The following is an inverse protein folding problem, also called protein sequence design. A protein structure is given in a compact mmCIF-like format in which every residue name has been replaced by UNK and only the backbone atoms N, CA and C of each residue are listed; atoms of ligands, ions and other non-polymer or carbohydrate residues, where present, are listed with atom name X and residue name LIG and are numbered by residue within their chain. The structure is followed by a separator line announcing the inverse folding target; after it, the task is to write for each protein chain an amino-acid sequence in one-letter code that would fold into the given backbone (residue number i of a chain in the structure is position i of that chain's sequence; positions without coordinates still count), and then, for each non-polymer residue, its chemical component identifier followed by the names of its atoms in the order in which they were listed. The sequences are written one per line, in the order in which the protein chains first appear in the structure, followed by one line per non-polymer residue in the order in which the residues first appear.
data_IF_840560813497
#
_entry.id   IF_840560813497
#
_cell.length_a   1.000
_cell.length_b   1.000
_cell.length_c   1.000
_cell.angle_alpha   90.00
_cell.angle_beta   90.00
_cell.angle_gamma   90.00
#
_symmetry.space_group_name_H-M   'P 1'
#
loop_
_entity.id
_entity.type
_entity.pdbx_description
1 polymer ?
#
# COMPACT_ATOMS: atom_id res chain seq x y z
N UNK A 1 -38.16 -6.73 -15.84
CA UNK A 1 -38.76 -6.07 -16.89
C UNK A 1 -36.69 -6.84 -17.37
N UNK A 2 -36.74 -7.58 -17.94
CA UNK A 2 -35.20 -8.36 -18.44
C UNK A 2 -35.09 -7.65 -19.85
N UNK A 3 -33.88 -7.42 -19.77
CA UNK A 3 -33.30 -7.27 -20.88
C UNK A 3 -32.53 -8.00 -21.32
N UNK A 4 -32.38 -8.69 -22.78
CA UNK A 4 -31.76 -10.07 -23.30
C UNK A 4 -30.57 -9.68 -23.78
N UNK A 5 -30.05 -10.66 -23.94
CA UNK A 5 -28.56 -11.36 -24.03
C UNK A 5 -28.69 -11.10 -25.48
N UNK A 6 -27.31 -10.68 -25.85
CA UNK A 6 -26.99 -10.68 -27.78
C UNK A 6 -25.51 -10.57 -27.98
N UNK A 7 -25.36 -11.98 -28.13
CA UNK A 7 -23.50 -12.73 -28.40
C UNK A 7 -24.03 -12.43 -30.35
N UNK A 8 -22.92 -11.46 -30.93
CA UNK A 8 -22.59 -11.79 -32.10
C UNK A 8 -21.29 -12.10 -32.55
N UNK A 9 -21.25 -13.46 -32.84
CA UNK A 9 -19.87 -14.13 -33.56
C UNK A 9 -19.99 -14.42 -34.69
N UNK A 10 -19.57 -14.00 -36.06
CA UNK A 10 -19.13 -14.05 -37.55
C UNK A 10 -17.70 -14.09 -38.00
N UNK A 11 -18.10 -15.06 -38.91
CA UNK A 11 -16.54 -15.68 -39.16
C UNK A 11 -16.15 -15.04 -40.45
N UNK A 12 -15.31 -15.42 -40.77
CA UNK A 12 -14.39 -15.33 -41.88
C UNK A 12 -14.59 -14.84 -43.32
N UNK A 13 -14.12 -14.57 -44.44
CA UNK A 13 -13.74 -14.53 -45.53
C UNK A 13 -12.69 -14.44 -46.12
N UNK A 14 -12.59 -15.30 -47.19
CA UNK A 14 -10.66 -15.50 -47.88
C UNK A 14 -10.72 -15.21 -49.10
N UNK A 15 -9.60 -14.36 -49.63
CA UNK A 15 -9.44 -14.72 -51.07
C UNK A 15 -8.47 -13.36 -51.24
N UNK A 16 -7.32 -13.50 -51.53
CA UNK A 16 -6.66 -13.80 -53.40
C UNK A 16 -5.38 -14.15 -53.38
N UNK A 17 -5.22 -14.91 -54.45
CA UNK A 17 -5.09 -15.85 -55.06
C UNK A 17 -4.08 -14.88 -56.34
N UNK A 18 -2.50 -15.21 -56.62
CA UNK A 18 -2.00 -15.41 -58.30
C UNK A 18 -0.44 -14.71 -57.72
N UNK A 19 0.48 -15.57 -58.63
CA UNK A 19 0.66 -16.81 -59.16
C UNK A 19 2.03 -16.28 -59.86
N UNK A 20 2.80 -17.61 -59.88
CA UNK A 20 4.23 -17.73 -60.33
C UNK A 20 5.18 -18.92 -60.46
N UNK A 21 5.10 -19.56 -61.21
CA UNK A 21 5.82 -20.94 -61.87
C UNK A 21 7.03 -21.08 -61.29
N UNK A 22 7.42 -22.31 -61.27
CA UNK A 22 8.30 -23.14 -61.59
C UNK A 22 9.03 -24.22 -60.51
N UNK A 23 8.44 -25.42 -60.96
CA UNK A 23 9.38 -27.04 -60.63
C UNK A 23 9.98 -27.51 -60.40
N UNK A 24 9.92 -28.88 -59.64
CA UNK A 24 10.46 -29.25 -58.21
C UNK A 24 11.51 -30.22 -58.18
N UNK A 25 12.01 -30.07 -57.16
CA UNK A 25 12.79 -31.04 -56.43
C UNK A 25 13.03 -31.47 -55.28
N UNK A 26 12.41 -32.65 -55.08
CA UNK A 26 12.19 -33.33 -53.63
C UNK A 26 13.19 -33.87 -53.18
N UNK A 27 13.74 -33.76 -51.91
CA UNK A 27 14.50 -34.55 -50.72
C UNK A 27 15.08 -33.55 -49.79
N UNK A 28 14.91 -34.21 -48.12
CA UNK A 28 14.51 -35.08 -47.40
C UNK A 28 14.22 -34.60 -45.90
N UNK A 29 13.65 -34.69 -45.50
CA UNK A 29 13.71 -34.90 -43.54
C UNK A 29 15.10 -34.39 -43.02
N UNK A 30 15.30 -33.49 -42.16
CA UNK A 30 15.62 -33.67 -40.49
C UNK A 30 14.83 -33.17 -39.94
N UNK A 31 13.93 -33.25 -39.02
CA UNK A 31 13.38 -33.06 -37.65
C UNK A 31 14.81 -32.07 -36.69
N UNK A 32 14.23 -30.79 -36.30
CA UNK A 32 14.93 -30.51 -34.77
C UNK A 32 13.79 -29.30 -34.65
N UNK A 33 14.20 -29.69 -32.98
CA UNK A 33 12.89 -28.69 -32.53
C UNK A 33 13.04 -26.86 -32.33
N UNK A 34 11.96 -26.34 -32.40
CA UNK A 34 12.69 -24.61 -32.77
C UNK A 34 12.87 -24.35 -30.93
N UNK A 35 14.50 -24.15 -31.19
CA UNK A 35 14.58 -23.32 -29.94
C UNK A 35 14.27 -22.44 -29.78
N UNK A 36 13.58 -21.86 -28.72
CA UNK A 36 13.34 -20.36 -28.17
C UNK A 36 14.38 -20.31 -27.50
N UNK A 37 14.78 -19.10 -27.55
CA UNK A 37 15.31 -17.74 -26.53
C UNK A 37 16.12 -16.79 -27.20
N UNK A 38 15.54 -16.11 -27.94
CA UNK A 38 16.01 -14.69 -27.39
C UNK A 38 15.61 -13.88 -26.63
N UNK A 39 16.33 -14.04 -25.34
CA UNK A 39 15.87 -13.37 -24.28
C UNK A 39 16.83 -11.41 -24.78
N UNK A 40 16.12 -10.68 -25.23
CA UNK A 40 16.57 -9.47 -25.07
C UNK A 40 17.36 -9.16 -23.47
N UNK A 41 18.12 -8.78 -23.80
CA UNK A 41 19.55 -8.34 -22.64
C UNK A 41 18.85 -6.76 -22.70
N UNK A 42 19.16 -6.66 -21.62
CA UNK A 42 18.41 -5.46 -21.12
C UNK A 42 18.51 -4.19 -21.77
N UNK A 43 18.36 -3.02 -22.17
CA UNK A 43 18.14 -2.44 -22.77
C UNK A 43 18.75 -1.39 -21.51
N UNK A 44 19.94 -0.90 -21.57
CA UNK A 44 21.10 0.50 -20.92
C UNK A 44 19.87 1.45 -21.39
N UNK A 45 19.37 2.16 -20.63
CA UNK A 45 18.56 3.76 -21.07
C UNK A 45 19.54 4.55 -21.43
N UNK A 46 19.13 5.02 -22.61
CA UNK A 46 20.33 5.98 -23.69
C UNK A 46 20.39 7.05 -22.74
N UNK A 47 21.78 7.72 -22.54
CA UNK A 47 22.24 8.83 -21.64
C UNK A 47 21.36 10.16 -21.60
N UNK A 48 20.19 10.25 -22.55
CA UNK A 48 19.70 11.16 -23.10
C UNK A 48 18.26 11.25 -21.87
N UNK A 49 18.15 9.78 -21.66
CA UNK A 49 16.81 9.46 -21.48
C UNK A 49 16.81 9.13 -19.72
N UNK A 50 18.42 8.63 -19.58
CA UNK A 50 18.98 8.48 -17.86
C UNK A 50 19.14 9.47 -17.52
N UNK A 51 19.64 10.67 -18.08
CA UNK A 51 19.53 12.50 -17.64
C UNK A 51 18.20 13.16 -17.11
N UNK A 52 17.27 12.49 -17.57
CA UNK A 52 15.88 12.99 -17.56
C UNK A 52 15.38 12.48 -16.48
N UNK A 53 15.60 10.98 -16.30
CA UNK A 53 15.31 9.97 -14.85
C UNK A 53 16.37 9.69 -14.07
N UNK A 54 17.08 10.67 -13.84
CA UNK A 54 18.05 11.29 -12.89
C UNK A 54 18.00 12.23 -11.84
N UNK A 55 17.90 12.30 -10.62
CA UNK A 55 17.82 13.31 -9.92
C UNK A 55 19.43 13.72 -9.30
N UNK A 56 19.96 14.74 -9.50
CA UNK A 56 21.46 15.02 -8.42
C UNK A 56 20.95 14.87 -6.87
N UNK A 57 21.71 14.12 -5.88
CA UNK A 57 21.46 14.00 -4.48
C UNK A 57 21.59 15.76 -3.99
N UNK A 58 21.98 16.71 -4.71
CA UNK A 58 22.69 17.53 -4.11
C UNK A 58 21.23 18.49 -4.24
N UNK A 59 20.88 18.43 -5.09
CA UNK A 59 19.73 18.95 -5.41
C UNK A 59 18.47 18.42 -4.83
N UNK A 60 17.85 17.08 -3.92
CA UNK A 60 16.99 17.40 -3.08
C UNK A 60 17.08 18.33 -2.03
N UNK A 61 15.89 18.19 -1.12
CA UNK A 61 15.82 19.39 0.24
C UNK A 61 16.64 18.46 1.34
N UNK A 62 16.45 18.90 2.39
CA UNK A 62 16.77 18.53 3.52
C UNK A 62 16.05 16.92 3.88
N UNK A 63 15.00 17.32 3.83
CA UNK A 63 14.32 16.18 4.25
C UNK A 63 14.06 15.03 3.37
N UNK A 64 14.15 14.87 1.84
CA UNK A 64 14.27 14.26 0.64
C UNK A 64 15.45 13.94 0.98
N UNK A 65 16.88 14.07 1.52
CA UNK A 65 17.68 13.85 1.22
C UNK A 65 17.89 12.60 2.62
N UNK A 66 17.20 12.95 3.50
CA UNK A 66 17.11 11.90 4.92
C UNK A 66 16.43 11.15 4.31
N UNK A 67 14.72 11.12 3.94
CA UNK A 67 14.30 9.99 3.45
C UNK A 67 15.38 8.89 2.58
N UNK A 68 15.50 9.08 1.39
CA UNK A 68 17.26 8.16 0.87
C UNK A 68 18.51 8.16 1.55
N UNK A 69 18.50 8.87 2.46
CA UNK A 69 19.52 7.75 3.35
C UNK A 69 19.13 6.94 4.68
N UNK A 70 18.21 7.23 4.89
CA UNK A 70 17.03 6.42 5.11
C UNK A 70 17.07 4.88 4.59
N UNK A 71 16.20 5.32 3.49
CA UNK A 71 16.39 4.27 2.40
C UNK A 71 17.48 2.90 1.81
N UNK A 72 18.50 4.08 1.80
CA UNK A 72 19.26 3.00 1.73
C UNK A 72 20.19 2.59 2.73
N UNK A 73 19.45 2.16 4.30
CA UNK A 73 19.48 1.68 5.48
C UNK A 73 18.46 0.24 5.57
N UNK A 74 17.54 0.17 4.44
CA UNK A 74 16.43 -0.48 4.08
C UNK A 74 15.54 -0.20 3.04
N UNK A 75 14.64 0.89 4.44
CA UNK A 75 13.16 1.47 3.47
C UNK A 75 12.63 2.56 4.50
N UNK A 76 12.06 3.55 3.72
CA UNK A 76 11.95 4.76 3.96
C UNK A 76 10.13 4.74 3.27
N UNK A 77 9.56 5.01 4.75
CA UNK A 77 7.71 4.90 4.34
C UNK A 77 7.46 6.59 4.48
N UNK A 78 6.16 6.54 3.34
CA UNK A 78 6.01 7.57 3.81
C UNK A 78 4.09 7.94 3.82
N UNK A 79 3.61 8.81 4.47
CA UNK A 79 2.27 8.68 5.20
C UNK A 79 1.64 9.61 4.68
N UNK A 80 0.42 10.35 5.12
CA UNK A 80 -0.20 11.67 4.94
C UNK A 80 0.26 12.23 6.41
N UNK A 81 0.37 13.37 6.46
CA UNK A 81 0.58 14.58 7.50
C UNK A 81 0.03 13.92 8.83
N UNK A 82 -1.38 14.05 8.39
CA UNK A 82 -2.37 13.82 9.68
C UNK A 82 -2.09 12.45 9.84
N UNK A 83 -1.24 11.53 9.77
CA UNK A 83 -0.50 10.41 10.41
C UNK A 83 0.66 10.70 11.10
N UNK A 84 1.47 11.02 10.69
CA UNK A 84 2.56 11.77 11.50
C UNK A 84 2.54 11.55 13.24
N UNK A 85 1.57 12.65 13.42
CA UNK A 85 1.23 13.27 14.84
C UNK A 85 1.26 11.82 15.95
N UNK A 86 0.55 10.64 15.35
CA UNK A 86 0.62 9.10 15.11
C UNK A 86 2.07 8.26 15.56
N UNK A 87 2.85 8.85 15.05
CA UNK A 87 4.20 8.07 14.12
C UNK A 87 5.05 8.73 14.65
N UNK A 88 4.85 10.40 15.01
CA UNK A 88 6.68 11.05 15.71
C UNK A 88 7.97 10.56 16.24
N UNK A 89 7.31 9.48 17.34
CA UNK A 89 8.55 8.80 17.26
C UNK A 89 9.28 7.40 16.33
N UNK A 90 8.39 6.66 15.53
CA UNK A 90 8.68 6.04 14.93
C UNK A 90 10.14 6.70 13.78
N UNK A 91 11.40 6.01 13.87
CA UNK A 91 12.06 6.07 12.81
C UNK A 91 11.77 5.75 11.64
N UNK A 92 12.26 5.84 10.50
CA UNK A 92 11.95 5.98 8.73
C UNK A 92 10.61 6.10 8.24
N UNK A 93 9.63 7.17 9.01
CA UNK A 93 8.32 7.60 8.54
C UNK A 93 8.30 9.03 8.39
N UNK A 94 8.24 9.55 6.70
CA UNK A 94 8.32 10.91 6.40
C UNK A 94 6.45 10.91 5.57
N UNK A 95 6.62 12.37 5.36
CA UNK A 95 5.10 13.10 4.70
C UNK A 95 5.22 12.76 2.89
N UNK A 96 4.44 12.38 2.33
CA UNK A 96 4.21 11.69 1.23
C UNK A 96 4.67 13.38 0.61
N UNK A 97 4.65 14.23 1.10
CA UNK A 97 5.08 15.29 -0.15
C UNK A 97 6.56 15.50 -0.49
N UNK A 98 7.74 14.31 0.82
CA UNK A 98 8.97 14.19 0.58
C UNK A 98 8.82 13.17 -0.49
N UNK A 99 8.40 12.57 -0.84
CA UNK A 99 8.46 11.60 -2.12
C UNK A 99 8.65 12.08 -3.29
N UNK A 100 8.12 12.82 -3.74
CA UNK A 100 7.91 13.90 -4.91
C UNK A 100 8.79 13.63 -5.98
N UNK A 101 10.23 13.65 -5.97
CA UNK A 101 11.40 13.04 -6.51
C UNK A 101 11.23 12.41 -6.70
N UNK A 102 11.37 10.87 -5.77
CA UNK A 102 11.15 9.75 -5.94
C UNK A 102 10.26 8.82 -6.53
N UNK A 103 9.01 9.36 -7.42
CA UNK A 103 7.80 9.31 -7.90
C UNK A 103 8.49 10.03 -9.34
N UNK A 104 9.48 11.04 -9.70
CA UNK A 104 9.48 11.30 -10.47
C UNK A 104 10.29 10.78 -11.35
N UNK A 105 11.38 10.15 -10.72
CA UNK A 105 12.92 9.95 -10.97
C UNK A 105 13.24 8.80 -10.69
N UNK A 106 13.69 7.57 -11.84
CA UNK A 106 14.11 6.11 -11.68
C UNK A 106 15.08 6.48 -10.81
N UNK A 107 15.88 7.00 -10.56
CA UNK A 107 18.00 7.21 -10.20
C UNK A 107 17.53 8.46 -9.55
N UNK A 108 18.86 8.66 -8.19
CA UNK A 108 19.33 9.26 -7.52
C UNK A 108 20.97 9.48 -7.91
N UNK A 109 21.40 9.93 -8.05
CA UNK A 109 23.08 10.38 -8.12
C UNK A 109 23.68 10.90 -6.89
N UNK A 110 24.42 10.06 -6.11
CA UNK A 110 25.37 10.56 -4.75
C UNK A 110 26.55 10.34 -5.20
N UNK A 111 27.87 11.72 -4.63
CA UNK A 111 29.08 11.56 -5.21
C UNK A 111 29.82 10.64 -6.29
N UNK A 112 28.81 10.77 -6.82
CA UNK A 112 28.91 10.00 -8.59
C UNK A 112 28.60 8.81 -9.16
N UNK A 113 28.23 8.11 -7.63
CA UNK A 113 27.34 6.68 -8.07
C UNK A 113 26.09 6.71 -8.43
N UNK A 114 25.25 6.15 -8.91
CA UNK A 114 23.62 5.74 -9.26
C UNK A 114 22.64 4.65 -8.72
N UNK A 115 21.93 5.39 -7.95
CA UNK A 115 21.31 4.34 -7.16
C UNK A 115 19.76 4.49 -8.24
N UNK A 116 19.20 3.31 -8.03
CA UNK A 116 17.95 2.72 -8.92
C UNK A 116 16.94 2.83 -7.28
N UNK A 117 15.90 3.91 -7.62
CA UNK A 117 14.75 3.82 -6.69
C UNK A 117 13.52 3.21 -7.14
N UNK A 118 13.30 2.37 -5.95
CA UNK A 118 11.76 1.64 -6.41
C UNK A 118 11.12 1.93 -5.55
N UNK A 119 9.97 3.08 -5.82
CA UNK A 119 8.87 3.21 -5.34
C UNK A 119 7.53 2.71 -5.18
N UNK A 120 7.14 2.27 -4.15
CA UNK A 120 5.97 1.67 -4.69
C UNK A 120 4.35 2.33 -3.62
N UNK A 121 3.59 2.84 -4.13
CA UNK A 121 2.41 3.55 -3.46
C UNK A 121 1.90 2.36 -2.87
N UNK A 122 1.76 2.69 -1.52
CA UNK A 122 0.90 1.79 -0.68
C UNK A 122 1.40 0.21 -0.56
N UNK A 123 2.91 0.06 -0.96
CA UNK A 123 3.66 -0.36 -0.69
C UNK A 123 4.56 -0.97 0.84
N UNK A 124 4.10 -0.41 1.86
CA UNK A 124 4.43 -0.50 3.27
C UNK A 124 3.62 -1.50 4.18
N UNK A 125 3.78 -1.43 5.42
CA UNK A 125 3.30 -3.03 6.49
C UNK A 125 2.34 -2.07 6.47
N UNK A 126 1.09 -2.91 6.93
CA UNK A 126 -0.63 -2.26 7.01
C UNK A 126 -0.09 -1.22 8.85
N UNK A 127 -0.77 -0.48 8.87
CA UNK A 127 -0.36 0.53 10.43
C UNK A 127 -1.87 0.77 10.44
N UNK A 128 -2.52 -0.47 11.24
CA UNK A 128 -4.17 -0.36 12.13
C UNK A 128 -4.33 0.33 12.73
N UNK A 129 -5.25 1.04 13.14
CA UNK A 129 -5.30 1.78 14.46
C UNK A 129 -7.12 2.12 14.67
N UNK A 130 -7.30 1.87 15.79
CA UNK A 130 -8.78 2.10 15.92
C UNK A 130 -9.43 2.94 17.01
N UNK A 131 -10.68 3.07 17.08
CA UNK A 131 -10.89 4.29 17.68
C UNK A 131 -12.47 3.65 18.84
N UNK A 132 -12.79 3.92 20.01
CA UNK A 132 -13.45 3.26 20.76
C UNK A 132 -14.13 5.28 21.06
N UNK A 133 -15.87 4.93 20.93
CA UNK A 133 -16.16 5.81 21.80
C UNK A 133 -17.52 5.73 22.68
N UNK A 134 -17.70 6.18 23.53
CA UNK A 134 -18.85 6.03 24.57
C UNK A 134 -19.47 7.44 24.92
N UNK A 135 -20.93 6.47 24.46
CA UNK A 135 -22.07 7.83 24.77
C UNK A 135 -22.69 7.15 26.17
N UNK A 136 -23.23 8.40 26.65
CA UNK A 136 -23.91 8.03 28.03
C UNK A 136 -25.81 7.98 27.35
N UNK A 137 -26.05 6.73 27.46
CA UNK A 137 -27.38 6.90 27.30
C UNK A 137 -28.59 5.92 28.20
N UNK A 138 -29.63 5.89 27.89
CA UNK A 138 -30.46 4.86 28.89
C UNK A 138 -30.63 3.59 27.79
N UNK A 139 -30.24 2.04 28.20
CA UNK A 139 -29.79 1.15 27.46
C UNK A 139 -31.67 0.73 27.32
N UNK A 140 -31.90 0.43 26.25
CA UNK A 140 -33.25 -0.78 25.98
C UNK A 140 -33.13 -1.45 26.59
N UNK A 141 -34.64 -1.97 27.35
CA UNK A 141 -34.96 -2.92 28.58
C UNK A 141 -34.51 -4.50 28.12
N UNK A 142 -34.37 -4.79 26.84
CA UNK A 142 -33.21 -6.18 26.48
C UNK A 142 -32.06 -6.16 26.33
N UNK A 143 -31.17 -5.22 26.50
CA UNK A 143 -29.77 -4.72 25.95
C UNK A 143 -29.30 -5.55 26.96
N UNK A 144 -28.61 -6.41 26.82
CA UNK A 144 -27.15 -7.31 27.53
C UNK A 144 -26.25 -5.79 28.20
N UNK A 145 -25.78 -5.70 29.12
CA UNK A 145 -25.29 -4.82 29.51
C UNK A 145 -23.69 -5.39 30.64
N UNK A 146 -22.76 -4.88 30.67
CA UNK A 146 -21.37 -5.64 30.76
C UNK A 146 -20.79 -4.83 31.55
N UNK A 147 -20.41 -4.60 32.70
CA UNK A 147 -19.64 -3.90 33.75
C UNK A 147 -18.05 -3.98 33.16
N UNK A 148 -17.35 -2.98 32.83
CA UNK A 148 -16.36 -2.28 31.88
C UNK A 148 -15.13 -3.71 32.80
N UNK A 149 -15.37 -3.56 34.16
CA UNK A 149 -14.06 -4.90 34.71
C UNK A 149 -14.09 -5.95 34.19
N UNK A 150 -15.76 -6.87 33.63
CA UNK A 150 -15.70 -8.27 33.14
C UNK A 150 -15.07 -8.01 31.14
N UNK A 151 -14.87 -6.66 30.82
CA UNK A 151 -14.38 -6.87 29.44
C UNK A 151 -13.03 -7.50 28.98
N UNK A 152 -12.34 -8.08 28.35
CA UNK A 152 -11.27 -8.50 28.20
C UNK A 152 -10.48 -7.68 28.29
N UNK A 153 -8.93 -7.72 29.21
CA UNK A 153 -8.20 -6.96 29.84
C UNK A 153 -7.52 -6.06 28.82
N UNK A 154 -6.82 -6.17 27.42
CA UNK A 154 -6.58 -5.52 26.55
C UNK A 154 -7.95 -4.22 26.21
N UNK A 155 -8.98 -4.71 26.28
CA UNK A 155 -10.45 -3.69 25.59
C UNK A 155 -10.37 -2.65 27.13
N UNK A 156 -10.56 -3.10 28.48
CA UNK A 156 -10.41 -2.45 30.00
C UNK A 156 -9.67 -1.14 29.70
N UNK A 157 -8.73 -0.46 29.29
CA UNK A 157 -8.16 0.40 29.44
C UNK A 157 -8.49 1.40 28.58
N UNK A 158 -8.85 1.20 27.12
CA UNK A 158 -9.45 1.75 25.84
C UNK A 158 -10.90 2.69 26.31
N UNK A 159 -11.71 1.19 26.95
CA UNK A 159 -13.39 1.75 27.28
C UNK A 159 -12.91 2.73 28.15
N UNK A 160 -12.61 2.34 29.26
CA UNK A 160 -12.41 3.35 30.56
C UNK A 160 -11.86 5.01 30.06
N UNK A 161 -10.80 4.68 29.24
CA UNK A 161 -10.52 6.35 28.61
C UNK A 161 -11.63 7.06 28.15
N UNK A 162 -12.57 6.00 26.98
CA UNK A 162 -13.63 6.27 26.25
C UNK A 162 -14.86 7.08 26.71
N UNK A 163 -15.07 6.17 28.25
CA UNK A 163 -16.15 6.71 29.08
C UNK A 163 -15.15 8.20 29.62
N UNK A 164 -14.11 7.91 29.86
CA UNK A 164 -13.36 9.34 30.62
C UNK A 164 -14.25 10.83 29.65
N UNK A 165 -13.30 10.34 28.78
CA UNK A 165 -13.32 11.47 27.55
C UNK A 165 -14.33 11.64 26.57
N UNK A 166 -15.17 10.67 26.53
CA UNK A 166 -15.94 10.22 24.96
C UNK A 166 -15.40 9.89 24.32
N UNK A 167 -14.43 9.93 23.86
CA UNK A 167 -13.32 8.76 22.86
C UNK A 167 -12.09 8.29 23.68
N UNK A 168 -11.62 7.35 22.96
CA UNK A 168 -10.19 6.95 23.20
C UNK A 168 -9.68 6.62 21.06
N UNK A 169 -8.47 6.52 21.14
CA UNK A 169 -7.98 6.04 20.29
C UNK A 169 -6.60 5.62 20.37
N UNK A 170 -6.14 4.71 19.15
CA UNK A 170 -5.19 3.98 19.77
C UNK A 170 -4.13 4.87 18.61
N UNK A 171 -2.92 4.91 18.79
CA UNK A 171 -1.54 5.00 18.03
C UNK A 171 -1.41 4.52 16.30
N UNK A 172 -1.43 4.96 15.91
CA UNK A 172 -1.47 4.10 13.99
C UNK A 172 0.06 3.34 13.97
N UNK A 173 -0.46 2.17 13.50
CA UNK A 173 0.90 1.36 14.17
C UNK A 173 0.97 0.69 15.17
N UNK A 174 -0.06 0.58 15.82
CA UNK A 174 -0.35 0.63 18.14
C UNK A 174 -0.96 -0.18 18.01
N UNK A 175 -1.52 -1.29 18.19
CA UNK A 175 -3.02 -1.99 17.96
C UNK A 175 -3.15 -2.49 16.49
N UNK A 176 -2.74 -3.64 15.86
CA UNK A 176 -2.66 -4.72 14.88
C UNK A 176 -3.68 -5.54 14.88
N UNK A 177 -4.90 -5.17 15.81
CA UNK A 177 -6.20 -5.95 15.80
C UNK A 177 -7.14 -5.16 16.74
N UNK A 178 -8.11 -4.66 16.74
CA UNK A 178 -9.32 -4.37 18.07
C UNK A 178 -9.45 -5.15 18.78
N UNK A 179 -9.25 -4.76 20.00
CA UNK A 179 -9.25 -6.19 21.34
C UNK A 179 -10.81 -6.91 20.86
N UNK A 180 -10.27 -8.33 21.19
CA UNK A 180 -11.17 -9.04 20.84
C UNK A 180 -12.40 -8.89 21.94
N UNK A 181 -13.60 -9.31 21.78
CA UNK A 181 -15.02 -9.00 22.61
C UNK A 181 -15.16 -7.51 22.46
N UNK A 182 -14.65 -6.64 21.63
CA UNK A 182 -14.99 -5.39 21.56
C UNK A 182 -16.11 -5.39 19.74
N UNK A 183 -17.60 -5.44 20.47
CA UNK A 183 -18.70 -5.72 19.36
C UNK A 183 -19.29 -4.16 19.38
N UNK A 184 -19.26 -3.85 18.43
CA UNK A 184 -20.40 -2.45 18.20
C UNK A 184 -21.51 -2.65 18.34
N UNK A 185 -22.00 -1.11 19.42
CA UNK A 185 -23.21 -1.40 19.87
C UNK A 185 -23.39 -1.82 21.51
N UNK A 186 -22.42 -2.16 21.58
CA UNK A 186 -22.61 -3.10 23.30
C UNK A 186 -22.81 -1.59 24.10
N UNK A 187 -23.28 -2.08 25.51
CA UNK A 187 -23.47 -1.42 26.42
C UNK A 187 -22.88 -1.55 27.78
N UNK A 188 -21.83 -0.58 27.67
CA UNK A 188 -20.67 -1.34 29.31
C UNK A 188 -21.38 -0.40 30.62
N UNK A 189 -21.31 -1.03 31.63
CA UNK A 189 -21.74 0.02 33.17
C UNK A 189 -20.48 0.44 33.38
N UNK A 190 -20.07 1.61 33.67
CA UNK A 190 -18.60 1.90 34.57
C UNK A 190 -19.55 3.38 35.76
N UNK A 191 -19.10 2.88 36.92
CA UNK A 191 -19.29 4.20 37.68
C UNK A 191 -21.08 4.13 38.02
N UNK A 192 -21.61 3.15 37.80
CA UNK A 192 -23.30 3.30 37.99
C UNK A 192 -24.11 3.95 36.90
N UNK A 193 -22.90 4.13 35.38
CA UNK A 193 -23.72 4.58 34.48
C UNK A 193 -23.51 3.87 33.19
N UNK A 194 -24.34 4.11 32.27
CA UNK A 194 -24.16 3.29 31.09
C UNK A 194 -24.04 3.36 30.38
N UNK A 195 -22.51 3.16 29.28
CA UNK A 195 -22.39 3.50 28.06
C UNK A 195 -22.62 3.02 27.10
N UNK A 196 -23.00 3.19 25.33
CA UNK A 196 -22.97 2.49 24.83
C UNK A 196 -21.96 3.08 23.85
N UNK A 197 -21.14 1.88 23.69
CA UNK A 197 -20.09 1.72 22.53
C UNK A 197 -20.25 1.79 21.28
N UNK A 198 -19.83 2.71 20.04
CA UNK A 198 -19.22 2.59 18.82
C UNK A 198 -17.74 2.65 18.69
N UNK A 199 -17.57 1.48 17.66
CA UNK A 199 -15.97 1.23 17.06
C UNK A 199 -15.76 1.79 15.89
N UNK A 200 -14.36 2.49 15.83
CA UNK A 200 -13.88 3.01 14.15
C UNK A 200 -12.32 2.23 14.18
N UNK A 201 -12.08 1.81 12.63
CA UNK A 201 -11.23 1.17 12.23
C UNK A 201 -10.36 2.16 11.28
N UNK A 202 -9.16 2.18 11.43
CA UNK A 202 -7.98 3.13 10.90
C UNK A 202 -7.03 2.26 9.87
N UNK A 203 -7.23 2.02 9.02
CA UNK A 203 -5.68 1.66 8.34
C UNK A 203 -5.21 2.70 7.50
N UNK A 204 -4.01 2.42 7.43
CA UNK A 204 -2.99 3.17 6.76
C UNK A 204 -1.85 2.20 6.17
N UNK A 205 -2.18 2.47 4.55
CA UNK A 205 -1.10 1.44 3.86
C UNK A 205 -0.08 2.65 3.70
N UNK A 206 1.05 2.92 3.94
CA UNK A 206 2.39 3.78 3.24
C UNK A 206 3.07 3.55 2.11
N UNK A 207 3.64 4.43 1.41
CA UNK A 207 4.26 4.11 -0.04
C UNK A 207 5.78 4.20 0.58
N UNK A 208 6.31 3.21 0.01
CA UNK A 208 7.42 2.84 0.37
C UNK A 208 8.53 3.38 -0.35
N UNK A 209 9.53 3.75 -0.16
CA UNK A 209 11.11 3.82 -1.13
C UNK A 209 12.20 2.75 -0.64
N UNK A 210 12.63 2.03 -1.67
CA UNK A 210 13.93 1.34 -1.30
C UNK A 210 15.01 1.52 -2.58
N UNK A 211 16.19 1.23 -2.24
CA UNK A 211 17.07 1.83 -3.01
C UNK A 211 17.87 1.29 -3.09
N UNK A 212 18.72 0.69 -4.20
CA UNK A 212 19.82 -0.20 -4.67
C UNK A 212 20.47 0.64 -5.55
N UNK A 213 22.27 0.27 -4.90
CA UNK A 213 23.07 0.91 -5.71
C UNK A 213 23.30 -0.03 -7.54
N UNK A 214 23.44 0.93 -8.33
CA UNK A 214 23.70 0.27 -9.67
C UNK A 214 24.84 0.06 -9.55
N UNK A 215 25.71 -1.02 -10.72
CA UNK A 215 26.98 -1.32 -11.02
C UNK A 215 27.13 -0.36 -12.47
#
# INVERSE_FOLDING_TARGET
MFRALSVVLLLLSAGCVADGGGGPSVQATTDGPPDSTTRAAGEHPSTDTARNATVEYGDLSPAERRAFDTALGGEANFVHRSSLDSLENREGYFTRDVAEPFRAHEYVRKSGELYRLDYEASGGDLLASYGVHAELVEPPANATVVPVGNLPSDAQGPVREAVRNGSYHSQTGEGVSRPEGLGEGMYVESDGEVYRLTYSVGDLWPDVLRVERVD
#
